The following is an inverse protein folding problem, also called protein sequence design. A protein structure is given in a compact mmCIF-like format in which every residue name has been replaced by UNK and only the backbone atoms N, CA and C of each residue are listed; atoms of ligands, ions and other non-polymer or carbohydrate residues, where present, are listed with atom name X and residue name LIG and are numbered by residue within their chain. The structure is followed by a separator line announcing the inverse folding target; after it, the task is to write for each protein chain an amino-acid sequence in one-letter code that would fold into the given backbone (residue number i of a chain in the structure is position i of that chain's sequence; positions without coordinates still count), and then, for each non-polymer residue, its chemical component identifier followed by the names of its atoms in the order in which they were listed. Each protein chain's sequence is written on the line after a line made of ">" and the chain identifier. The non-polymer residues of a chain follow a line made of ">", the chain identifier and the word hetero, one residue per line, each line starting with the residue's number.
data_IF_348378330924
#
_entry.id   IF_348378330924
#
_cell.length_a   1.000
_cell.length_b   1.000
_cell.length_c   1.000
_cell.angle_alpha   90.00
_cell.angle_beta   90.00
_cell.angle_gamma   90.00
#
_symmetry.space_group_name_H-M   'P 1'
#
loop_
_entity.id
_entity.type
_entity.pdbx_description
1 polymer ?
#
# COMPACT_ATOMS: atom_id res chain seq x y z
N UNK A 1 -0.17 21.02 3.13
CA UNK A 1 -1.29 20.92 1.96
C UNK A 1 -2.15 19.91 2.69
N UNK A 2 -3.68 20.11 2.36
CA UNK A 2 -4.38 19.49 2.68
C UNK A 2 -4.73 17.98 1.91
N UNK A 3 -5.34 16.73 2.79
CA UNK A 3 -6.52 16.32 1.87
C UNK A 3 -7.67 16.62 1.42
N UNK A 4 -8.08 16.58 0.17
CA UNK A 4 -9.63 16.71 0.04
C UNK A 4 -10.05 15.37 -0.47
N UNK A 5 -11.60 15.85 -0.13
CA UNK A 5 -12.77 14.79 -0.17
C UNK A 5 -12.57 14.52 -1.70
N UNK A 6 -12.91 12.91 -2.23
CA UNK A 6 -12.92 12.30 -3.12
C UNK A 6 -13.88 11.41 -3.85
N UNK A 7 -15.21 11.97 -4.56
CA UNK A 7 -15.98 11.14 -5.31
C UNK A 7 -15.36 9.95 -6.39
N UNK A 8 -15.14 8.81 -6.26
CA UNK A 8 -14.84 7.47 -6.78
C UNK A 8 -16.03 7.09 -7.63
N UNK A 9 -15.98 6.56 -8.63
CA UNK A 9 -16.66 5.99 -9.62
C UNK A 9 -17.98 6.14 -9.50
N UNK A 10 -18.25 7.55 -9.93
CA UNK A 10 -19.06 8.59 -10.47
C UNK A 10 -20.11 8.87 -8.74
N UNK A 11 -18.89 8.66 -7.55
CA UNK A 11 -19.99 9.10 -6.34
C UNK A 11 -20.72 8.05 -6.06
N UNK A 12 -20.32 6.75 -6.12
CA UNK A 12 -21.35 5.69 -5.38
C UNK A 12 -19.85 5.36 -4.70
N UNK A 13 -18.73 5.14 -4.26
CA UNK A 13 -17.94 5.51 -3.35
C UNK A 13 -17.29 6.99 -3.33
N UNK A 14 -16.89 7.24 -1.62
CA UNK A 14 -16.26 8.66 -1.27
C UNK A 14 -15.20 8.27 -0.04
N UNK A 15 -14.15 8.91 -0.44
CA UNK A 15 -12.84 8.76 0.64
C UNK A 15 -12.23 10.51 0.57
N UNK A 16 -10.97 9.99 1.04
CA UNK A 16 -9.97 11.19 1.38
C UNK A 16 -8.75 10.96 0.27
N UNK A 17 -8.53 11.77 -0.68
CA UNK A 17 -6.91 11.53 -1.39
C UNK A 17 -6.11 12.49 -0.71
N UNK A 18 -4.55 12.75 -0.84
CA UNK A 18 -3.99 13.73 -0.60
C UNK A 18 -4.38 15.19 -1.89
N UNK A 19 -4.37 16.36 -1.50
CA UNK A 19 -4.57 17.65 -2.94
C UNK A 19 -3.46 17.42 -4.04
N UNK A 20 -4.13 17.98 -4.40
CA UNK A 20 -2.80 18.29 -5.88
C UNK A 20 -2.73 16.83 -6.70
N UNK A 21 -3.54 16.02 -6.26
CA UNK A 21 -3.06 14.71 -7.09
C UNK A 21 -4.04 14.50 -8.34
N UNK A 22 -4.26 14.76 -9.55
CA UNK A 22 -4.64 14.73 -11.11
C UNK A 22 -5.14 13.85 -11.61
N UNK A 23 -6.67 13.51 -11.55
CA UNK A 23 -7.29 12.53 -12.28
C UNK A 23 -6.54 11.69 -13.43
N UNK A 24 -6.23 10.37 -13.96
CA UNK A 24 -5.26 10.18 -14.67
C UNK A 24 -6.32 9.83 -15.86
N UNK A 25 -7.97 9.77 -15.25
CA UNK A 25 -9.10 9.71 -16.69
C UNK A 25 -8.86 10.52 -17.56
N UNK A 26 -8.63 11.68 -16.89
CA UNK A 26 -8.70 13.22 -17.71
C UNK A 26 -7.58 12.91 -18.74
N UNK A 27 -6.88 12.37 -19.21
CA UNK A 27 -5.76 12.29 -20.21
C UNK A 27 -5.60 11.17 -20.49
N UNK A 28 -6.59 9.78 -20.24
CA UNK A 28 -5.97 8.52 -21.17
C UNK A 28 -7.04 8.06 -20.51
N UNK A 29 -7.90 6.48 -20.93
CA UNK A 29 -8.43 5.76 -20.39
C UNK A 29 -7.39 4.66 -18.99
N UNK A 30 -8.50 4.62 -18.11
CA UNK A 30 -8.77 3.87 -16.82
C UNK A 30 -9.22 2.88 -16.96
N UNK A 31 -9.07 1.51 -16.73
CA UNK A 31 -9.59 0.65 -16.41
C UNK A 31 -11.05 0.75 -15.74
N UNK A 32 -12.36 0.35 -15.84
CA UNK A 32 -13.72 0.76 -15.08
C UNK A 32 -13.90 0.62 -13.50
N UNK A 33 -13.09 -0.21 -13.15
CA UNK A 33 -12.93 -1.08 -11.72
C UNK A 33 -12.08 -0.09 -11.41
N UNK A 34 -11.21 0.88 -11.90
CA UNK A 34 -9.97 1.71 -11.02
C UNK A 34 -9.97 3.19 -11.62
N UNK A 35 -9.19 3.51 -10.14
CA UNK A 35 -9.28 5.21 -10.33
C UNK A 35 -7.62 5.65 -9.93
N UNK A 36 -7.48 6.33 -10.93
CA UNK A 36 -6.15 6.36 -11.08
C UNK A 36 -5.43 7.85 -11.03
N UNK A 37 -4.81 8.11 -9.58
CA UNK A 37 -4.07 9.56 -9.58
C UNK A 37 -2.42 9.79 -9.25
N UNK A 38 -2.20 10.52 -10.26
CA UNK A 38 -1.14 11.18 -10.30
C UNK A 38 -0.59 12.34 -9.84
N UNK A 39 1.01 12.71 -9.51
CA UNK A 39 1.34 13.73 -8.85
C UNK A 39 1.71 14.56 -9.97
N UNK A 40 1.54 16.43 -9.65
CA UNK A 40 2.40 17.11 -10.84
C UNK A 40 2.99 18.03 -9.94
N UNK A 41 3.46 18.04 -9.18
CA UNK A 41 4.28 18.65 -8.01
C UNK A 41 4.00 19.57 -6.66
N UNK A 42 2.01 19.42 -7.00
CA UNK A 42 1.57 20.29 -5.80
C UNK A 42 0.87 19.69 -4.61
N UNK A 43 1.80 18.37 -4.64
CA UNK A 43 1.29 17.14 -3.38
C UNK A 43 1.96 17.23 -2.21
N UNK A 44 1.52 16.91 -1.58
CA UNK A 44 2.12 16.22 -0.05
C UNK A 44 3.43 14.53 -0.79
N UNK A 45 3.04 14.50 -1.59
CA UNK A 45 3.57 13.64 -2.19
C UNK A 45 4.34 13.59 -3.43
N UNK A 46 5.50 12.99 -3.38
CA UNK A 46 6.56 13.36 -4.56
C UNK A 46 5.84 13.01 -5.78
N UNK A 47 6.36 14.09 -6.77
CA UNK A 47 6.00 13.67 -8.52
C UNK A 47 5.87 11.97 -9.45
N UNK A 48 6.83 11.24 -8.64
CA UNK A 48 6.76 10.06 -9.40
C UNK A 48 5.89 9.21 -8.43
N UNK A 49 5.22 9.31 -7.48
CA UNK A 49 4.40 8.73 -6.73
C UNK A 49 2.80 8.88 -7.29
N UNK A 50 1.92 7.95 -7.48
CA UNK A 50 0.99 7.41 -7.99
C UNK A 50 0.16 6.65 -7.29
N UNK A 51 -1.42 7.12 -6.75
CA UNK A 51 -2.21 5.98 -6.00
C UNK A 51 -3.50 5.90 -6.69
N UNK A 52 -3.45 4.28 -6.49
CA UNK A 52 -4.06 3.48 -7.40
C UNK A 52 -5.85 2.99 -6.37
N UNK A 53 -6.61 2.90 -6.76
CA UNK A 53 -7.96 2.43 -5.91
C UNK A 53 -8.03 1.14 -6.94
N UNK A 54 -8.59 -0.28 -6.78
CA UNK A 54 -9.13 -1.02 -7.78
C UNK A 54 -10.11 -1.60 -7.24
N UNK A 55 -10.94 -1.87 -7.82
CA UNK A 55 -12.23 -2.67 -7.32
C UNK A 55 -12.36 -4.23 -7.83
N UNK A 56 -11.67 -5.10 -7.30
CA UNK A 56 -11.30 -6.55 -7.80
C UNK A 56 -12.33 -7.61 -6.59
N UNK A 57 -12.16 -8.95 -7.22
CA UNK A 57 -13.25 -9.86 -6.91
C UNK A 57 -12.57 -10.88 -5.39
N UNK A 58 -12.76 -11.32 -4.81
CA UNK A 58 -12.20 -11.49 -3.35
C UNK A 58 -11.33 -12.39 -3.69
N UNK A 59 -10.10 -12.35 -2.94
CA UNK A 59 -9.42 -13.65 -3.00
C UNK A 59 -9.42 -14.23 -1.64
N UNK A 60 -9.41 -15.68 -2.48
CA UNK A 60 -9.41 -17.22 -1.34
C UNK A 60 -8.37 -17.16 -0.37
N UNK A 61 -8.72 -16.99 1.19
CA UNK A 61 -7.62 -17.38 1.97
C UNK A 61 -7.31 -18.72 1.98
N UNK A 62 -6.53 -19.29 2.24
CA UNK A 62 -6.16 -20.98 2.10
C UNK A 62 -6.45 -21.22 3.99
N UNK A 63 -6.52 -22.51 3.75
CA UNK A 63 -7.56 -22.68 4.83
C UNK A 63 -6.16 -22.81 6.43
N UNK A 64 -6.82 -22.45 7.43
CA UNK A 64 -5.60 -22.41 8.52
C UNK A 64 -4.60 -20.72 8.54
N UNK A 65 -4.88 -20.05 7.68
CA UNK A 65 -4.04 -18.46 7.45
C UNK A 65 -5.34 -17.77 8.00
N UNK A 66 -5.01 -16.51 8.57
CA UNK A 66 -5.83 -15.35 8.60
C UNK A 66 -6.25 -14.68 8.16
N UNK A 67 -7.51 -14.05 7.83
CA UNK A 67 -8.08 -13.14 6.79
C UNK A 67 -7.02 -12.20 6.66
N UNK A 68 -6.34 -11.22 7.58
CA UNK A 68 -4.83 -10.78 6.88
C UNK A 68 -3.98 -11.30 5.84
N UNK A 69 -4.32 -12.50 5.43
CA UNK A 69 -3.07 -12.77 4.63
C UNK A 69 -3.93 -12.81 2.62
N UNK A 70 -5.25 -11.98 3.17
CA UNK A 70 -5.84 -11.81 1.87
C UNK A 70 -4.75 -10.66 1.01
N UNK A 71 -4.09 -10.03 1.84
CA UNK A 71 -3.62 -8.79 1.40
C UNK A 71 -2.12 -9.16 0.85
N UNK A 72 -1.71 -10.28 1.06
CA UNK A 72 -0.80 -11.12 0.96
C UNK A 72 -0.59 -11.50 -0.44
N UNK A 73 -2.11 -12.10 -0.91
CA UNK A 73 -2.27 -12.39 -2.01
C UNK A 73 -2.24 -11.61 -3.18
N UNK A 74 -3.12 -10.13 -2.87
CA UNK A 74 -3.28 -9.08 -3.96
C UNK A 74 -1.65 -8.60 -3.71
N UNK A 75 -1.05 -8.76 -2.81
CA UNK A 75 0.51 -8.19 -3.17
C UNK A 75 1.05 -8.87 -4.19
N UNK A 76 1.32 -10.23 -3.94
CA UNK A 76 2.21 -11.29 -4.90
C UNK A 76 1.36 -11.24 -6.20
N UNK A 77 0.20 -10.91 -6.22
CA UNK A 77 -0.71 -10.72 -7.80
C UNK A 77 -0.05 -9.42 -8.48
N UNK A 78 0.05 -8.47 -7.41
CA UNK A 78 0.74 -6.51 -8.24
C UNK A 78 2.01 -7.42 -8.37
N UNK A 79 2.94 -7.79 -7.82
CA UNK A 79 4.28 -7.97 -8.15
C UNK A 79 4.69 -8.44 -9.15
N UNK A 80 3.94 -9.94 -9.32
CA UNK A 80 3.83 -10.53 -10.60
C UNK A 80 3.82 -10.32 -11.78
N UNK A 81 3.10 -9.52 -11.47
CA UNK A 81 2.34 -8.29 -12.82
C UNK A 81 3.40 -7.62 -13.41
N UNK A 82 4.35 -6.74 -12.56
CA UNK A 82 5.66 -6.15 -12.65
C UNK A 82 6.89 -6.83 -12.89
N UNK A 83 6.52 -8.25 -13.39
CA UNK A 83 7.59 -9.14 -13.56
C UNK A 83 8.81 -9.76 -12.77
N UNK A 84 8.89 -9.23 -11.69
CA UNK A 84 9.22 -9.62 -10.20
C UNK A 84 8.84 -10.55 -9.23
N UNK A 85 9.66 -11.79 -10.23
CA UNK A 85 9.25 -13.31 -9.46
C UNK A 85 10.26 -13.33 -8.13
N UNK A 86 9.47 -13.22 -7.10
CA UNK A 86 9.94 -14.26 -5.59
C UNK A 86 11.17 -13.02 -5.13
N UNK A 87 11.20 -12.10 -5.24
CA UNK A 87 12.58 -10.67 -4.88
C UNK A 87 11.30 -9.58 -4.13
N UNK A 88 10.64 -9.83 -4.25
CA UNK A 88 9.58 -8.64 -3.19
C UNK A 88 9.80 -9.54 -1.77
N UNK A 89 9.80 -8.19 -0.79
CA UNK A 89 9.11 -8.19 0.64
C UNK A 89 8.24 -7.48 1.18
N UNK A 90 7.94 -7.97 2.58
CA UNK A 90 6.91 -7.54 3.03
C UNK A 90 7.43 -7.08 4.70
N UNK A 91 7.35 -5.57 4.71
CA UNK A 91 7.31 -4.94 6.38
C UNK A 91 6.93 -5.43 7.50
N UNK A 92 5.43 -5.90 6.61
CA UNK A 92 4.35 -6.31 7.73
C UNK A 92 2.84 -6.26 7.21
N UNK A 93 1.88 -6.52 8.13
CA UNK A 93 0.23 -6.63 7.84
C UNK A 93 0.22 -6.01 9.58
N UNK A 94 -0.36 -4.94 9.30
CA UNK A 94 -1.00 -4.04 10.45
C UNK A 94 -2.88 -4.38 10.01
N UNK A 95 -3.65 -4.73 10.81
CA UNK A 95 -5.02 -4.84 11.15
C UNK A 95 -5.47 -3.40 11.10
N UNK A 96 -6.73 -2.88 10.27
CA UNK A 96 -6.88 -1.80 10.43
C UNK A 96 -8.27 -1.11 10.38
N UNK A 97 -9.38 -2.40 10.36
CA UNK A 97 -10.60 -2.54 10.75
C UNK A 97 -11.07 -1.25 12.05
N UNK A 98 -10.67 -1.20 12.90
CA UNK A 98 -11.11 -0.28 13.52
C UNK A 98 -10.77 1.20 13.39
N UNK A 99 -9.68 1.09 11.98
CA UNK A 99 -9.91 2.97 11.41
C UNK A 99 -11.03 3.03 10.85
N UNK A 100 -11.44 2.40 10.22
CA UNK A 100 -12.84 2.63 9.44
C UNK A 100 -13.59 3.43 9.98
N UNK A 101 -14.65 4.06 9.22
CA UNK A 101 -15.89 4.85 9.29
C UNK A 101 -16.82 3.57 10.70
N UNK A 102 -16.94 4.59 11.58
CA UNK A 102 -17.70 3.47 12.70
C UNK A 102 -19.05 3.51 12.11
N UNK A 103 -19.97 4.14 11.35
CA UNK A 103 -21.40 3.49 10.91
C UNK A 103 -21.15 3.08 10.01
N UNK A 104 -19.85 2.66 8.95
CA UNK A 104 -19.54 1.94 7.98
C UNK A 104 -19.37 -0.13 8.82
N UNK A 105 -18.62 0.24 9.78
CA UNK A 105 -18.46 -1.47 10.73
C UNK A 105 -19.41 -1.28 10.87
N UNK A 106 -20.56 -0.43 11.79
CA UNK A 106 -21.62 -0.58 12.48
C UNK A 106 -22.89 -1.10 11.99
N UNK A 107 -23.22 -0.72 10.20
CA UNK A 107 -24.11 -1.12 9.54
C UNK A 107 -23.78 -2.36 9.06
N UNK A 108 -22.11 -2.29 8.68
CA UNK A 108 -21.95 -3.91 7.81
C UNK A 108 -21.03 -4.85 8.76
N UNK A 109 -22.07 -5.78 9.25
CA UNK A 109 -21.06 -7.21 9.87
C UNK A 109 -20.16 -7.80 8.89
N UNK A 110 -19.46 -7.67 8.31
CA UNK A 110 -18.51 -7.91 6.68
C UNK A 110 -17.42 -7.40 6.36
N UNK A 111 -16.98 -6.08 6.88
CA UNK A 111 -16.05 -5.07 6.40
C UNK A 111 -14.47 -5.35 7.29
N UNK A 112 -13.23 -5.71 6.50
CA UNK A 112 -12.40 -5.88 7.43
C UNK A 112 -11.16 -5.16 6.16
N UNK A 113 -10.43 -4.69 6.93
CA UNK A 113 -9.29 -3.67 6.33
C UNK A 113 -8.24 -4.03 6.89
N UNK A 114 -7.20 -3.61 6.08
CA UNK A 114 -5.70 -4.36 6.18
C UNK A 114 -4.67 -3.45 5.72
N UNK A 115 -3.55 -3.21 6.38
CA UNK A 115 -2.49 -2.40 5.34
C UNK A 115 -0.93 -3.32 5.30
N UNK A 116 -0.69 -3.21 3.86
CA UNK A 116 0.94 -3.64 4.17
C UNK A 116 2.19 -2.20 3.57
N UNK A 117 3.14 -3.02 3.52
CA UNK A 117 4.29 -2.23 2.59
C UNK A 117 5.30 -3.13 2.22
N UNK A 118 5.53 -3.24 0.85
CA UNK A 118 6.47 -4.11 0.30
C UNK A 118 7.19 -3.21 -0.64
N UNK A 119 8.91 -3.41 -0.93
CA UNK A 119 9.41 -3.78 -1.38
C UNK A 119 9.93 -4.47 -2.53
N UNK A 120 9.65 -3.88 -3.82
CA UNK A 120 10.20 -4.58 -5.45
C UNK A 120 11.18 -3.72 -5.72
N UNK A 121 11.92 -4.72 -6.46
CA UNK A 121 13.45 -4.18 -6.87
C UNK A 121 13.44 -4.44 -8.19
N UNK A 122 13.49 -2.53 -9.47
CA UNK A 122 13.32 -3.02 -10.42
C UNK A 122 14.68 -3.29 -11.18
N UNK A 123 14.40 -4.93 -11.71
CA UNK A 123 15.27 -5.40 -11.98
C UNK A 123 15.39 -4.92 -13.85
N UNK A 124 16.44 -4.73 -13.83
CA UNK A 124 16.42 -3.69 -15.05
C UNK A 124 16.81 -5.22 -16.20
N UNK A 125 15.83 -5.32 -17.27
CA UNK A 125 16.19 -6.84 -18.30
C UNK A 125 17.58 -6.74 -18.32
N UNK A 126 18.20 -8.03 -18.35
CA UNK A 126 19.79 -8.31 -18.91
C UNK A 126 20.99 -7.76 -17.93
N UNK A 127 20.88 -7.77 -16.11
CA UNK A 127 21.81 -7.75 -15.37
C UNK A 127 21.67 -9.13 -14.64
N UNK A 128 21.84 -10.20 -14.67
CA UNK A 128 21.93 -11.47 -13.43
C UNK A 128 22.60 -11.25 -12.43
N UNK A 129 23.90 -10.42 -12.17
CA UNK A 129 24.68 -10.38 -10.63
C UNK A 129 24.48 -8.70 -10.40
N UNK A 130 23.94 -8.27 -9.84
CA UNK A 130 23.72 -6.75 -8.99
C UNK A 130 25.20 -7.58 -7.78
N UNK A 131 25.98 -6.76 -8.31
CA UNK A 131 27.15 -6.65 -7.26
C UNK A 131 26.27 -6.21 -5.79
N UNK A 132 26.55 -6.92 -4.62
CA UNK A 132 25.95 -6.39 -3.23
C UNK A 132 26.00 -4.80 -2.84
N UNK A 133 27.19 -4.31 -4.01
CA UNK A 133 27.29 -2.66 -3.54
C UNK A 133 26.32 -1.98 -4.55
N UNK A 134 25.69 -2.23 -5.71
CA UNK A 134 24.70 -1.42 -6.43
C UNK A 134 23.49 -1.27 -5.67
N UNK A 135 23.17 0.38 -5.82
CA UNK A 135 21.79 0.74 -5.19
C UNK A 135 20.95 0.28 -6.76
N UNK A 136 19.90 -0.12 -6.43
CA UNK A 136 18.84 -0.74 -7.58
C UNK A 136 17.56 0.03 -7.67
N UNK A 137 16.94 0.82 -8.75
CA UNK A 137 15.75 1.56 -8.32
C UNK A 137 15.09 0.41 -7.50
N UNK A 138 13.77 1.13 -6.83
CA UNK A 138 13.18 -0.12 -5.98
C UNK A 138 11.64 0.63 -6.53
N UNK A 139 10.66 -0.15 -6.16
CA UNK A 139 9.07 0.31 -5.57
C UNK A 139 9.02 0.06 -4.24
N UNK A 140 8.42 1.29 -3.05
CA UNK A 140 7.75 0.55 -2.46
C UNK A 140 6.69 0.87 -2.72
N UNK A 141 5.76 -0.50 -2.60
CA UNK A 141 4.37 -0.21 -2.42
C UNK A 141 4.05 -0.06 -0.97
N UNK A 142 2.70 1.09 -0.60
CA UNK A 142 1.90 0.81 0.13
C UNK A 142 0.60 0.41 -0.40
N UNK A 143 0.29 -0.85 0.19
CA UNK A 143 -1.01 -1.41 -0.25
C UNK A 143 -2.46 -1.14 1.13
N UNK A 144 -3.04 -0.76 1.23
CA UNK A 144 -4.53 -1.19 1.56
C UNK A 144 -5.37 -1.94 0.76
N UNK A 145 -5.48 -2.62 1.61
CA UNK A 145 -6.74 -3.52 1.56
C UNK A 145 -7.94 -3.82 2.42
N UNK A 146 -9.40 -3.14 1.84
CA UNK A 146 -11.01 -3.22 2.22
C UNK A 146 -11.57 -4.58 1.45
N UNK A 147 -11.85 -5.19 2.93
CA UNK A 147 -12.75 -6.63 2.41
C UNK A 147 -14.33 -6.18 2.45
N UNK A 148 -15.03 -5.94 1.13
CA UNK A 148 -16.02 -5.36 1.33
C UNK A 148 -17.03 -6.97 1.33
N UNK A 149 -17.22 -8.23 2.25
CA UNK A 149 -17.48 -9.68 2.27
C UNK A 149 -19.24 -10.02 1.30
N UNK A 150 -20.07 -9.23 2.21
CA UNK A 150 -21.20 -9.02 2.09
C UNK A 150 -21.46 -8.78 0.39
N UNK A 151 -20.43 -8.23 -0.15
CA UNK A 151 -21.00 -7.87 -1.82
C UNK A 151 -19.92 -8.63 -2.34
N UNK A 152 -19.17 -9.56 -1.52
CA UNK A 152 -18.16 -10.07 -2.71
C UNK A 152 -16.85 -9.14 -3.32
N UNK A 153 -16.20 -8.36 -2.69
CA UNK A 153 -15.56 -7.49 -3.13
C UNK A 153 -13.93 -6.94 -2.13
N UNK A 154 -12.84 -6.93 -3.16
CA UNK A 154 -11.84 -6.74 -2.25
C UNK A 154 -11.69 -5.01 -3.06
N UNK A 155 -11.43 -3.99 -2.39
CA UNK A 155 -11.05 -2.42 -2.79
C UNK A 155 -9.46 -2.88 -2.53
N UNK A 156 -8.99 -2.47 -3.26
CA UNK A 156 -7.13 -2.05 -3.09
C UNK A 156 -6.69 -0.74 -3.11
N UNK A 157 -5.98 -0.40 -2.04
CA UNK A 157 -5.51 1.32 -2.37
C UNK A 157 -3.54 1.30 -2.61
N UNK A 158 -3.41 1.56 -3.82
CA UNK A 158 -2.19 1.40 -3.81
C UNK A 158 -1.52 2.07 -4.18
N UNK A 159 -0.90 2.95 -3.42
CA UNK A 159 0.38 4.05 -3.46
C UNK A 159 1.83 3.57 -3.60
N UNK A 160 2.17 3.40 -4.81
CA UNK A 160 3.76 3.20 -5.14
C UNK A 160 4.53 4.56 -5.34
N UNK A 161 5.45 4.21 -4.42
CA UNK A 161 6.71 5.14 -4.27
C UNK A 161 8.01 4.56 -4.70
N UNK A 162 8.22 5.20 -6.10
CA UNK A 162 9.71 4.81 -6.74
C UNK A 162 10.66 5.46 -5.76
N UNK A 163 12.18 4.82 -5.56
CA UNK A 163 13.10 5.13 -5.01
C UNK A 163 14.22 5.23 -6.34
N UNK A 164 14.16 5.99 -6.81
CA UNK A 164 15.65 6.04 -7.66
C UNK A 164 16.70 6.74 -7.99
N UNK A 165 16.54 8.12 -6.83
CA UNK A 165 17.84 9.06 -6.23
C UNK A 165 18.62 8.09 -5.55
N UNK A 166 20.27 8.55 -5.40
CA UNK A 166 21.07 7.63 -5.03
C UNK A 166 20.93 7.44 -3.10
N UNK A 167 20.79 9.48 -3.14
CA UNK A 167 20.48 9.42 -1.41
C UNK A 167 19.31 8.36 -1.30
N UNK A 168 17.96 8.67 -1.85
CA UNK A 168 16.81 7.75 -1.41
C UNK A 168 16.85 6.15 -1.20
N UNK A 169 17.69 5.55 -2.42
CA UNK A 169 18.36 4.19 -2.45
C UNK A 169 19.18 4.15 -1.34
N UNK A 170 19.96 4.74 -0.93
CA UNK A 170 21.14 4.97 0.45
C UNK A 170 20.16 4.53 1.84
N UNK A 171 19.48 5.80 1.74
CA UNK A 171 18.25 5.87 2.91
C UNK A 171 17.16 4.60 2.83
N UNK A 172 16.85 3.74 1.87
CA UNK A 172 16.35 2.99 1.64
C UNK A 172 16.68 1.13 2.20
N UNK A 173 17.82 1.34 1.67
CA UNK A 173 18.79 0.37 2.21
C UNK A 173 19.16 -0.16 3.61
N UNK A 174 19.60 1.46 4.23
CA UNK A 174 19.93 1.31 5.84
C UNK A 174 18.65 1.12 6.53
N UNK A 175 17.36 2.12 6.49
CA UNK A 175 16.27 1.37 6.41
C UNK A 175 15.63 0.10 7.00
N UNK A 176 15.64 -0.66 5.61
CA UNK A 176 15.89 -1.94 5.23
C UNK A 176 16.63 -2.81 6.65
N UNK A 177 18.10 -2.34 6.28
CA UNK A 177 19.18 -3.58 7.43
C UNK A 177 18.76 -2.90 9.01
N UNK A 178 18.40 -1.91 8.97
CA UNK A 178 18.17 -1.94 10.93
C UNK A 178 16.21 -2.67 10.34
N UNK A 179 15.55 -2.79 10.16
CA UNK A 179 14.01 -4.04 10.21
C UNK A 179 14.99 -5.27 10.21
N UNK A 180 15.95 -5.51 9.71
CA UNK A 180 16.42 -7.26 9.73
C UNK A 180 16.85 -7.32 10.49
N UNK A 181 17.87 -6.27 11.52
CA UNK A 181 18.56 -6.49 12.92
C UNK A 181 17.61 -7.13 13.84
N UNK A 182 16.39 -5.76 13.87
CA UNK A 182 14.95 -6.42 14.54
C UNK A 182 14.66 -7.13 15.04
N UNK A 183 14.13 -8.09 13.93
CA UNK A 183 13.77 -8.75 13.64
C UNK A 183 14.56 -10.36 14.22
N UNK A 184 15.48 -9.95 14.22
CA UNK A 184 16.32 -11.40 14.46
C UNK A 184 16.99 -11.46 16.06
N UNK A 185 16.39 -10.58 16.56
CA UNK A 185 16.74 -10.73 18.30
C UNK A 185 15.58 -11.19 18.83
N UNK A 186 14.33 -11.73 17.81
CA UNK A 186 13.43 -12.36 18.70
C UNK A 186 13.16 -14.09 18.05
N UNK A 187 13.85 -15.36 19.07
CA UNK A 187 13.29 -16.23 18.60
C UNK A 187 12.05 -17.18 18.31
N UNK A 188 11.21 -16.54 17.75
CA UNK A 188 9.93 -17.02 17.46
C UNK A 188 9.46 -16.87 15.87
N UNK A 189 10.27 -18.92 15.09
CA UNK A 189 9.70 -18.21 13.70
C UNK A 189 8.08 -18.43 13.59
N UNK A 190 7.36 -18.34 14.40
CA UNK A 190 5.84 -18.48 14.09
C UNK A 190 4.87 -16.90 14.78
N UNK A 191 5.44 -16.11 14.86
CA UNK A 191 4.91 -14.94 14.88
C UNK A 191 4.65 -14.05 13.36
N UNK A 192 3.00 -14.74 12.91
CA UNK A 192 2.58 -14.25 11.91
C UNK A 192 1.77 -12.88 12.15
N UNK A 193 2.09 -12.57 13.61
CA UNK A 193 1.68 -11.37 13.69
C UNK A 193 3.19 -9.63 13.53
N UNK A 194 3.53 -9.38 11.81
CA UNK A 194 4.17 -8.78 11.81
C UNK A 194 3.49 -7.52 11.92
N UNK A 195 3.58 -6.32 12.90
CA UNK A 195 2.61 -5.25 13.22
C UNK A 195 3.96 -4.19 12.02
N UNK A 196 2.83 -3.94 11.40
CA UNK A 196 3.61 -2.81 10.25
C UNK A 196 3.68 -1.59 11.03
N UNK A 197 5.50 -1.86 10.94
CA UNK A 197 6.25 -0.78 11.29
C UNK A 197 5.74 0.24 12.66
N UNK A 198 5.69 -0.65 13.89
CA UNK A 198 6.16 0.00 14.81
C UNK A 198 7.71 -0.01 14.80
N UNK A 199 8.48 1.20 14.89
CA UNK A 199 9.81 1.12 14.79
C UNK A 199 10.17 1.33 16.16
N UNK A 200 10.32 0.20 16.76
CA UNK A 200 10.86 0.82 18.05
C UNK A 200 12.21 1.35 18.46
N UNK A 201 11.89 2.34 18.28
CA UNK A 201 13.00 3.24 18.72
C UNK A 201 14.44 2.89 18.25
N UNK A 202 14.39 3.11 17.11
CA UNK A 202 16.04 3.82 16.71
C UNK A 202 15.77 5.30 16.00
N UNK A 203 15.90 6.29 16.87
CA UNK A 203 15.54 7.86 16.55
C UNK A 203 16.50 8.22 15.08
N UNK A 204 17.60 7.62 14.73
CA UNK A 204 18.23 8.08 13.68
C UNK A 204 17.58 7.70 12.45
N UNK A 205 16.46 6.59 12.37
CA UNK A 205 16.02 6.36 11.38
C UNK A 205 14.62 7.42 11.09
N UNK A 206 14.19 7.79 12.27
CA UNK A 206 12.98 8.92 11.55
C UNK A 206 13.60 9.68 11.42
N UNK A 207 14.89 10.45 10.77
CA UNK A 207 14.91 11.13 10.28
C UNK A 207 15.33 11.06 8.86
N UNK A 208 15.54 9.90 8.45
CA UNK A 208 15.70 9.29 7.15
C UNK A 208 14.41 9.77 5.98
N UNK A 209 15.21 9.58 4.77
CA UNK A 209 14.13 9.68 3.72
C UNK A 209 13.47 8.88 3.63
N UNK A 210 13.60 7.57 3.28
CA UNK A 210 13.26 6.77 3.45
C UNK A 210 11.87 6.03 4.63
N UNK A 211 12.30 6.52 5.80
CA UNK A 211 11.12 6.50 6.56
C UNK A 211 10.39 7.79 6.16
N UNK A 212 10.66 8.90 6.16
CA UNK A 212 9.62 9.82 6.21
C UNK A 212 8.78 9.63 5.33
N UNK A 213 9.17 9.19 3.72
CA UNK A 213 8.30 8.47 2.49
C UNK A 213 7.35 7.35 2.85
N UNK A 214 7.78 6.68 3.69
CA UNK A 214 6.80 5.44 3.73
C UNK A 214 5.64 5.16 4.99
N UNK A 215 6.03 6.35 6.04
CA UNK A 215 5.58 6.75 6.92
C UNK A 215 4.32 7.86 6.51
N UNK A 216 4.74 8.52 5.40
CA UNK A 216 3.61 9.46 5.02
C UNK A 216 2.81 8.76 3.78
N UNK A 217 3.62 7.76 3.48
CA UNK A 217 2.60 6.99 2.28
C UNK A 217 1.58 5.77 3.29
N UNK A 218 1.82 5.49 4.86
CA UNK A 218 1.02 4.58 5.28
C UNK A 218 0.14 5.80 5.59
N UNK A 219 0.57 6.67 6.30
CA UNK A 219 -0.64 8.00 6.75
C UNK A 219 -1.88 8.39 5.35
N UNK A 220 -1.17 8.49 4.62
CA UNK A 220 -2.45 8.59 3.16
C UNK A 220 -3.20 7.47 2.73
N UNK A 221 -2.64 6.35 2.95
CA UNK A 221 -3.40 5.11 2.89
C UNK A 221 -4.76 5.12 4.06
N UNK A 222 -3.82 4.86 5.18
CA UNK A 222 -4.62 5.06 6.41
C UNK A 222 -6.27 6.31 6.67
N UNK A 223 -5.70 7.32 6.08
CA UNK A 223 -6.38 8.10 5.95
C UNK A 223 -7.53 7.82 4.74
N UNK A 224 -7.22 7.52 3.95
CA UNK A 224 -8.03 7.13 2.79
C UNK A 224 -9.04 5.82 3.22
N UNK A 225 -8.63 4.71 3.73
CA UNK A 225 -9.32 3.42 4.66
C UNK A 225 -10.32 4.33 6.08
N UNK A 226 -9.75 4.90 6.68
CA UNK A 226 -10.50 5.85 7.74
C UNK A 226 -11.81 6.55 6.99
N UNK A 227 -11.88 7.13 5.88
CA UNK A 227 -12.80 7.84 5.07
C UNK A 227 -13.38 7.37 4.52
N UNK A 228 -13.22 6.04 4.31
CA UNK A 228 -14.07 5.22 3.35
C UNK A 228 -15.69 5.37 3.18
N UNK A 229 -16.30 5.02 2.44
CA UNK A 229 -17.86 5.65 2.73
C UNK A 229 -18.30 4.64 1.00
N UNK A 230 -19.48 3.62 1.17
CA UNK A 230 -20.02 3.42 -0.10
C UNK A 230 -21.32 4.12 0.27
N UNK A 231 -22.24 5.00 -0.84
CA UNK A 231 -23.07 5.89 -0.66
C UNK A 231 -24.13 4.84 -2.18
N UNK A 232 -23.34 4.09 -3.23
CA UNK A 232 -24.32 3.33 -3.71
C UNK A 232 -23.93 1.87 -3.94
N UNK A 233 -24.52 0.92 -3.29
CA UNK A 233 -24.31 -0.91 -3.06
C UNK A 233 -24.68 -1.05 -4.55
N UNK A 234 -25.45 -0.51 -5.53
CA UNK A 234 -25.47 -1.08 -7.15
C UNK A 234 -24.53 -1.23 -7.84
N UNK A 235 -23.22 -0.47 -7.40
CA UNK A 235 -21.67 -0.29 -7.93
C UNK A 235 -21.29 -1.77 -8.72
N UNK A 236 -21.87 -2.94 -7.01
CA UNK A 236 -21.56 -4.29 -6.76
C UNK A 236 -22.09 -5.03 -7.73
N UNK A 237 -23.26 -4.92 -8.02
CA UNK A 237 -24.64 -5.98 -8.51
C UNK A 237 -24.34 -6.00 -9.92
#
# INVERSE_FOLDING_TARGET
>A
MEYKLQQLYGGAIESVIPGGLLDASNFRQVPDTQEVFVNNNNSLLQKEDNLIIDLLEPVQVGKGLPDSHAIVIHFEEISKLNEISNEWKLLGIQDTTQSLDKDLVNSNKGITSYLTAGLEPALKWGRSNPREDFLQPTLVLILGLIRLNDVLTDVTVSLNIPFIKEDELISLKEFYRCLELNNNDGNDANKSGIDLVTIKSDNSLKDSIAYKRIELGKEVVLKFIANFKIHDTSLFC
#
